data_IF_370258014406
#
_entry.id   IF_370258014406
#
_cell.length_a   1.000
_cell.length_b   1.000
_cell.length_c   1.000
_cell.angle_alpha   90.00
_cell.angle_beta   90.00
_cell.angle_gamma   90.00
#
_symmetry.space_group_name_H-M   'P 1'
#
loop_
_entity.id
_entity.type
_entity.pdbx_description
1 polymer ?
#
# COMPACT_ATOMS: atom_id res chain seq x y z
N UNK A 1 -14.05 8.55 -27.51
CA UNK A 1 -13.17 7.66 -27.63
C UNK A 1 -13.22 6.69 -26.29
N UNK A 2 -13.35 5.24 -27.06
CA UNK A 2 -13.93 4.30 -25.63
C UNK A 2 -12.37 4.20 -25.15
N UNK A 3 -12.33 3.97 -23.71
CA UNK A 3 -11.41 3.30 -22.96
C UNK A 3 -10.92 2.00 -22.84
N UNK A 4 -9.93 1.68 -22.90
CA UNK A 4 -10.08 -0.05 -23.41
C UNK A 4 -9.14 -0.59 -21.58
N UNK A 5 -10.55 -1.40 -21.21
CA UNK A 5 -10.27 -1.13 -19.48
C UNK A 5 -9.11 -2.52 -19.29
N UNK A 6 -8.11 -2.56 -18.93
CA UNK A 6 -7.74 -4.11 -18.64
C UNK A 6 -7.79 -4.48 -16.93
N UNK A 7 -8.59 -5.74 -16.91
CA UNK A 7 -8.74 -6.06 -15.47
C UNK A 7 -7.14 -7.41 -14.95
N UNK A 8 -6.80 -6.61 -13.75
CA UNK A 8 -5.88 -7.49 -13.33
C UNK A 8 -6.22 -8.17 -11.87
N UNK A 9 -5.33 -9.04 -11.50
CA UNK A 9 -5.39 -9.78 -10.43
C UNK A 9 -4.39 -9.77 -9.56
N UNK A 10 -4.13 -9.24 -8.66
CA UNK A 10 -2.53 -9.02 -8.28
C UNK A 10 -2.37 -9.59 -6.55
N UNK A 11 -1.72 -10.81 -6.57
CA UNK A 11 -2.28 -11.68 -5.17
C UNK A 11 -3.33 -11.81 -4.51
N UNK A 12 -4.33 -12.08 -5.21
CA UNK A 12 -6.04 -12.18 -5.15
C UNK A 12 -6.56 -10.54 -4.65
N UNK A 13 -5.81 -9.69 -4.84
CA UNK A 13 -6.37 -8.32 -5.37
C UNK A 13 -6.89 -7.31 -6.62
N UNK A 14 -8.47 -7.34 -6.87
CA UNK A 14 -9.06 -6.99 -7.99
C UNK A 14 -8.47 -5.55 -8.46
N UNK A 15 -7.70 -5.57 -9.85
CA UNK A 15 -7.41 -4.07 -9.92
C UNK A 15 -8.11 -3.99 -11.63
N UNK A 16 -8.50 -2.55 -11.83
CA UNK A 16 -9.23 -2.03 -13.15
C UNK A 16 -8.26 -1.03 -13.58
N UNK A 17 -7.70 -1.16 -14.30
CA UNK A 17 -6.55 0.08 -15.35
C UNK A 17 -6.82 -0.10 -16.62
N UNK A 18 -7.11 1.34 -17.26
CA UNK A 18 -6.85 1.96 -18.37
C UNK A 18 -5.45 1.00 -19.25
N UNK A 19 -5.59 0.55 -20.73
CA UNK A 19 -4.50 -0.19 -21.13
C UNK A 19 -3.47 1.20 -21.47
N UNK A 20 -4.20 2.49 -21.85
CA UNK A 20 -3.18 3.46 -22.20
C UNK A 20 -2.16 3.85 -21.37
N UNK A 21 -2.35 3.86 -19.40
CA UNK A 21 -1.88 4.02 -18.48
C UNK A 21 -0.56 3.25 -18.52
N UNK A 22 -1.00 1.75 -19.19
CA UNK A 22 0.34 0.92 -18.94
C UNK A 22 0.85 1.03 -20.21
N UNK A 23 0.13 1.26 -21.13
CA UNK A 23 1.15 1.77 -22.31
C UNK A 23 2.28 2.50 -22.08
N UNK A 24 1.99 3.56 -21.28
CA UNK A 24 3.18 4.70 -21.40
C UNK A 24 4.40 4.31 -20.63
N UNK A 25 4.77 3.40 -20.08
CA UNK A 25 5.80 2.44 -19.65
C UNK A 25 6.69 1.48 -20.86
N UNK A 26 6.28 1.04 -21.64
CA UNK A 26 6.38 -0.15 -23.03
C UNK A 26 7.47 -1.09 -22.51
N UNK A 27 8.46 -0.52 -21.77
CA UNK A 27 9.77 -1.47 -21.59
C UNK A 27 9.64 -2.27 -19.99
N UNK A 28 8.52 -2.48 -19.08
CA UNK A 28 8.12 -2.61 -17.92
C UNK A 28 7.17 -4.11 -18.69
N UNK A 29 7.28 -4.60 -17.54
CA UNK A 29 6.36 -6.09 -17.37
C UNK A 29 4.91 -5.93 -17.33
N UNK A 30 4.57 -4.73 -17.16
CA UNK A 30 3.00 -5.08 -16.99
C UNK A 30 2.63 -4.31 -18.58
N UNK A 31 3.29 -3.84 -18.94
CA UNK A 31 2.79 -3.27 -20.95
C UNK A 31 3.26 -4.81 -21.49
N UNK A 32 4.28 -5.18 -21.88
CA UNK A 32 4.32 -6.32 -22.14
C UNK A 32 3.32 -7.58 -22.00
N UNK A 33 3.10 -7.66 -20.65
CA UNK A 33 2.25 -8.96 -20.44
C UNK A 33 0.97 -8.64 -20.81
N UNK A 34 0.13 -7.34 -20.77
CA UNK A 34 -0.85 -6.65 -21.27
C UNK A 34 -0.86 -7.04 -23.32
N UNK A 35 0.11 -6.83 -23.68
CA UNK A 35 0.28 -6.41 -24.87
C UNK A 35 0.05 -7.82 -25.39
N UNK A 36 0.67 -8.90 -24.83
CA UNK A 36 0.38 -10.26 -24.96
C UNK A 36 -0.67 -10.89 -24.56
N UNK A 37 -1.21 -10.42 -23.55
CA UNK A 37 -2.02 -11.69 -22.52
C UNK A 37 -3.33 -10.78 -22.94
N UNK A 38 -3.35 -9.55 -23.03
CA UNK A 38 -4.78 -8.63 -22.83
C UNK A 38 -5.27 -8.96 -24.64
N UNK A 39 -6.66 -8.83 -24.82
CA UNK A 39 -7.56 -9.23 -25.93
C UNK A 39 -8.94 -8.12 -25.89
N UNK A 40 -9.42 -7.45 -26.87
CA UNK A 40 -10.60 -6.52 -26.63
C UNK A 40 -11.74 -7.68 -26.61
N UNK A 41 -12.53 -7.48 -25.26
CA UNK A 41 -13.40 -8.65 -24.83
C UNK A 41 -13.23 -9.35 -24.38
N UNK A 42 -12.32 -9.65 -23.36
CA UNK A 42 -11.89 -10.18 -22.32
C UNK A 42 -12.26 -10.40 -20.81
N UNK A 43 -13.36 -11.09 -20.66
CA UNK A 43 -14.04 -10.90 -19.56
C UNK A 43 -12.70 -11.08 -18.37
N UNK A 44 -11.80 -12.21 -18.27
CA UNK A 44 -11.30 -12.89 -17.35
C UNK A 44 -10.00 -11.50 -17.02
N UNK A 45 -9.71 -11.38 -15.73
CA UNK A 45 -9.00 -10.93 -14.95
C UNK A 45 -7.24 -11.28 -14.90
N UNK A 46 -6.05 -10.84 -16.12
CA UNK A 46 -5.19 -10.90 -15.82
C UNK A 46 -4.12 -11.51 -14.22
N UNK A 47 -3.97 -12.83 -13.87
CA UNK A 47 -3.35 -12.75 -12.68
C UNK A 47 -2.21 -12.49 -12.86
N UNK A 48 -1.37 -12.17 -11.64
CA UNK A 48 -0.42 -11.37 -10.84
C UNK A 48 0.00 -12.01 -9.93
N UNK A 49 1.12 -13.11 -9.78
CA UNK A 49 1.72 -13.56 -8.30
C UNK A 49 2.79 -12.30 -7.81
N UNK A 50 2.22 -11.52 -7.10
CA UNK A 50 3.02 -10.38 -6.86
C UNK A 50 2.09 -9.65 -5.64
N UNK A 51 2.59 -8.59 -4.70
CA UNK A 51 1.94 -7.88 -3.77
C UNK A 51 0.96 -6.96 -3.99
N UNK A 52 -0.34 -7.35 -3.76
CA UNK A 52 -1.37 -6.69 -4.31
C UNK A 52 -1.49 -5.66 -3.37
N UNK A 53 -1.03 -5.35 -2.01
CA UNK A 53 -1.05 -3.84 -1.28
C UNK A 53 -0.14 -3.01 -1.70
N UNK A 54 0.83 -3.39 -2.49
CA UNK A 54 2.33 -2.57 -2.62
C UNK A 54 2.16 -1.94 -3.88
N UNK A 55 1.29 -3.27 -4.72
CA UNK A 55 0.69 -2.99 -6.39
C UNK A 55 0.05 -1.60 -6.59
N UNK A 56 -0.71 -1.23 -5.89
CA UNK A 56 -1.32 0.29 -5.66
C UNK A 56 -0.13 1.24 -6.02
N UNK A 57 1.06 1.37 -5.56
CA UNK A 57 2.08 2.26 -5.78
C UNK A 57 3.05 2.49 -6.93
N UNK A 58 3.06 0.99 -7.72
CA UNK A 58 3.20 0.35 -8.28
C UNK A 58 2.47 1.15 -9.79
N UNK A 59 0.90 1.33 -9.90
CA UNK A 59 0.04 1.67 -10.47
C UNK A 59 -0.13 3.28 -11.06
N UNK A 60 0.09 3.66 -9.18
CA UNK A 60 0.72 5.24 -9.00
C UNK A 60 2.17 6.13 -9.64
N UNK A 61 2.53 4.71 -10.22
CA UNK A 61 4.13 4.97 -10.64
C UNK A 61 3.23 5.16 -12.33
N UNK A 62 2.51 4.26 -12.90
CA UNK A 62 2.12 4.73 -14.08
C UNK A 62 1.24 6.06 -14.59
N UNK A 63 0.33 6.07 -13.50
CA UNK A 63 -0.56 7.12 -13.77
C UNK A 63 0.16 8.75 -13.38
N UNK A 64 1.09 8.71 -12.18
CA UNK A 64 1.38 9.94 -12.27
C UNK A 64 3.00 10.42 -12.69
N UNK A 65 3.89 9.68 -12.73
CA UNK A 65 4.95 8.85 -12.55
C UNK A 65 5.98 9.46 -11.44
N UNK A 66 6.95 9.83 -10.98
CA UNK A 66 8.17 9.86 -9.98
C UNK A 66 7.59 11.65 -9.66
N UNK A 67 7.65 11.63 -8.16
CA UNK A 67 7.59 10.64 -7.06
C UNK A 67 6.63 10.29 -6.99
N UNK A 68 6.69 9.11 -6.30
CA UNK A 68 5.45 8.12 -5.69
C UNK A 68 5.96 8.47 -4.12
N UNK A 69 4.24 8.81 -4.07
CA UNK A 69 4.06 8.88 -2.43
C UNK A 69 3.77 7.95 -1.65
N UNK A 70 4.42 7.15 -0.39
CA UNK A 70 3.60 6.22 0.31
C UNK A 70 3.96 6.83 1.98
N UNK A 71 2.76 6.20 2.27
CA UNK A 71 2.67 6.57 3.58
C UNK A 71 3.63 5.37 4.59
N UNK A 72 3.53 6.14 5.78
CA UNK A 72 5.01 6.18 6.64
C UNK A 72 4.90 4.33 7.40
N UNK A 73 3.69 3.63 7.06
CA UNK A 73 3.89 2.16 7.46
C UNK A 73 4.31 1.45 6.07
N UNK A 74 4.76 1.83 5.39
CA UNK A 74 5.05 1.08 3.92
C UNK A 74 6.86 1.48 3.79
N UNK A 75 7.41 -0.41 4.15
CA UNK A 75 8.82 -0.05 3.59
C UNK A 75 8.90 0.05 2.21
N UNK A 76 10.28 0.99 2.42
CA UNK A 76 10.62 1.62 1.11
C UNK A 76 11.55 0.11 -0.07
N UNK A 77 11.94 -0.45 1.20
CA UNK A 77 12.97 -1.53 0.64
C UNK A 77 12.05 -3.00 0.10
N UNK A 78 10.44 -3.01 0.66
CA UNK A 78 9.69 -3.89 0.22
C UNK A 78 8.96 -3.39 -1.05
N UNK A 79 9.04 -2.16 -1.05
CA UNK A 79 8.35 -1.48 -2.35
C UNK A 79 9.22 -1.08 -3.30
N UNK A 80 10.83 -1.02 -3.24
CA UNK A 80 11.71 -1.51 -4.00
C UNK A 80 11.60 -2.44 -4.53
N UNK A 81 11.56 -3.82 -4.02
CA UNK A 81 11.65 -5.44 -4.77
C UNK A 81 10.77 -5.14 -6.06
N UNK A 82 9.05 -4.82 -5.66
CA UNK A 82 7.83 -4.59 -6.05
C UNK A 82 8.23 -4.33 -7.30
N UNK A 83 9.11 -2.71 -7.43
CA UNK A 83 8.87 -1.97 -8.69
C UNK A 83 9.95 -2.92 -9.52
N UNK A 84 11.49 -3.72 -8.97
CA UNK A 84 12.28 -4.20 -9.65
C UNK A 84 11.44 -5.48 -10.45
N UNK A 85 10.38 -6.21 -9.67
CA UNK A 85 10.04 -7.41 -10.24
C UNK A 85 9.23 -6.75 -11.48
N UNK A 86 8.58 -5.89 -11.39
CA UNK A 86 7.76 -4.98 -12.22
C UNK A 86 8.75 -4.63 -13.48
N UNK A 87 9.71 -4.49 -13.25
CA UNK A 87 11.55 -4.08 -14.53
C UNK A 87 11.10 -2.50 -14.45
N UNK A 88 11.11 -1.84 -13.28
CA UNK A 88 10.62 -0.70 -12.88
C UNK A 88 12.46 -0.14 -12.38
N UNK A 89 13.12 0.94 -12.96
CA UNK A 89 13.98 1.13 -12.54
C UNK A 89 13.46 2.53 -11.44
N UNK A 90 13.29 2.40 -9.91
CA UNK A 90 12.81 3.18 -9.34
C UNK A 90 13.81 3.66 -8.32
N UNK A 91 14.42 4.57 -8.52
CA UNK A 91 15.75 5.38 -7.24
C UNK A 91 14.62 5.98 -5.93
N UNK A 92 15.12 5.68 -5.01
CA UNK A 92 15.03 5.86 -3.58
C UNK A 92 14.79 6.74 -3.52
N UNK A 93 15.22 8.07 -4.04
CA UNK A 93 14.46 9.42 -4.14
C UNK A 93 13.71 9.77 -4.60
N UNK A 94 13.15 9.02 -5.25
CA UNK A 94 11.65 9.50 -6.05
C UNK A 94 10.72 8.26 -4.91
N UNK A 95 10.81 7.74 -4.18
CA UNK A 95 10.02 7.26 -3.38
C UNK A 95 9.83 8.59 -1.78
N UNK A 96 8.73 9.11 -2.28
CA UNK A 96 8.43 9.72 -1.00
C UNK A 96 7.35 9.69 -0.04
N UNK A 97 8.23 9.69 1.49
CA UNK A 97 7.04 9.31 2.42
C UNK A 97 6.38 10.68 2.46
N UNK A 98 4.83 10.08 2.18
CA UNK A 98 3.48 11.17 2.86
C UNK A 98 3.81 11.83 4.41
N UNK A 99 4.11 12.87 4.29
CA UNK A 99 4.33 13.07 6.13
C UNK A 99 3.10 13.42 6.58
N UNK A 100 3.04 12.55 7.64
CA UNK A 100 1.30 12.59 8.46
C UNK A 100 2.12 13.84 8.96
N UNK A 101 0.41 14.88 9.38
CA UNK A 101 0.69 15.92 9.96
C UNK A 101 1.22 15.82 11.52
N UNK A 102 1.82 16.58 12.27
CA UNK A 102 2.63 16.72 13.50
C UNK A 102 0.96 16.46 14.60
N UNK A 103 0.17 17.16 13.97
CA UNK A 103 -1.20 17.39 14.57
C UNK A 103 -2.07 15.95 14.95
N UNK A 104 -1.82 15.33 13.66
CA UNK A 104 -2.11 13.85 13.72
C UNK A 104 -1.42 12.96 14.19
N UNK A 105 -0.02 13.11 14.48
CA UNK A 105 1.00 12.11 15.52
C UNK A 105 0.75 12.83 16.84
N UNK A 106 0.58 13.89 17.00
CA UNK A 106 0.30 14.49 18.75
C UNK A 106 -1.12 13.64 18.87
N UNK A 107 -2.16 13.55 17.81
CA UNK A 107 -3.24 13.03 18.60
C UNK A 107 -3.23 11.12 18.57
N UNK A 108 -2.63 10.87 17.64
CA UNK A 108 -2.13 9.58 18.70
C UNK A 108 -1.58 9.12 19.37
N UNK A 109 -0.77 9.60 19.49
CA UNK A 109 0.80 9.75 20.70
C UNK A 109 -0.21 10.29 21.84
N UNK A 110 -0.91 11.30 22.49
CA UNK A 110 -1.95 11.26 23.18
C UNK A 110 -3.03 10.50 23.45
N UNK A 111 -3.38 10.25 22.15
CA UNK A 111 -4.75 8.76 22.39
C UNK A 111 -4.12 7.39 23.32
N UNK A 112 -3.43 7.38 22.51
CA UNK A 112 -2.29 5.97 23.07
C UNK A 112 -1.84 6.03 24.71
N UNK A 113 -1.15 7.22 25.02
CA UNK A 113 -1.15 7.37 26.58
C UNK A 113 -2.21 7.16 27.79
N UNK A 114 -3.00 8.28 27.11
CA UNK A 114 -4.60 8.15 28.01
C UNK A 114 -4.51 6.73 28.13
N UNK A 115 -4.60 5.96 26.74
CA UNK A 115 -5.76 4.48 27.42
C UNK A 115 -4.36 3.85 28.34
N UNK A 116 -2.98 3.77 27.84
CA UNK A 116 -2.16 3.52 28.33
C UNK A 116 -2.15 3.84 30.28
N UNK A 117 -2.85 4.71 30.50
CA UNK A 117 -2.64 5.40 31.72
C UNK A 117 -4.17 4.49 32.21
N UNK A 118 -5.49 4.70 31.67
CA UNK A 118 -6.50 3.83 31.99
C UNK A 118 -6.24 2.66 32.60
N UNK A 119 -5.89 1.82 31.71
CA UNK A 119 -4.99 0.25 31.37
C UNK A 119 -4.59 -0.06 32.74
N UNK A 120 -3.58 1.14 33.27
CA UNK A 120 -2.50 1.22 34.30
C UNK A 120 -3.25 1.33 36.02
N UNK A 121 -4.24 2.34 35.81
CA UNK A 121 -5.04 2.44 36.71
C UNK A 121 -6.50 1.35 37.27
N UNK A 122 -6.85 1.07 36.51
CA UNK A 122 -7.45 0.20 36.45
C UNK A 122 -6.96 -1.52 36.32
N UNK A 123 -5.92 -1.58 36.67
CA UNK A 123 -4.60 -2.73 36.91
C UNK A 123 -4.58 -2.80 38.56
N UNK A 124 -4.05 -1.15 38.77
CA UNK A 124 -3.56 -0.83 40.00
C UNK A 124 -5.11 -0.92 40.82
N UNK A 125 -6.24 -0.47 40.29
CA UNK A 125 -7.46 -0.86 41.32
C UNK A 125 -7.33 -2.30 41.42
N UNK A 126 -7.51 -3.31 40.70
CA UNK A 126 -7.80 -4.10 40.82
C UNK A 126 -6.91 -4.97 41.98
N UNK A 127 -5.89 -4.64 41.96
CA UNK A 127 -4.43 -4.83 42.85
C UNK A 127 -4.70 -4.81 44.51
N UNK A 128 -5.16 -3.71 44.68
CA UNK A 128 -5.45 -2.70 45.80
C UNK A 128 -6.67 -3.45 46.26
N UNK A 129 -7.80 -4.33 45.34
CA UNK A 129 -8.93 -4.49 46.25
C UNK A 129 -8.64 -6.08 46.54
N UNK A 130 -7.71 -7.08 45.97
CA UNK A 130 -7.22 -8.08 46.14
C UNK A 130 -6.59 -7.94 47.64
N UNK A 131 -6.12 -7.04 47.62
CA UNK A 131 -5.22 -7.21 48.96
C UNK A 131 -6.06 -7.17 50.02
N UNK A 132 -6.91 -6.34 49.97
CA UNK A 132 -8.24 -5.51 51.32
C UNK A 132 -9.05 -7.34 51.33
N UNK A 133 -9.30 -8.29 50.59
CA UNK A 133 -9.94 -9.50 50.80
C UNK A 133 -9.04 -10.58 51.61
N UNK A 134 -7.88 -10.54 51.70
CA UNK A 134 -6.79 -11.38 52.38
C UNK A 134 -6.82 -10.46 54.02
N UNK A 135 -7.13 -9.39 54.59
CA UNK A 135 -6.64 -8.98 56.01
C UNK A 135 -8.02 -9.01 57.01
#
# INVERSE_FOLDING_TARGET
>A
MSVEVVKLNVGGKAYEVAKSTLSKHPNTLLAKLVDDQWRPSQAESIFIDANGDLFEYVLDFYRRGTPVHVPHNISKAQLQKEFSYFNIDMPEDKIAISKVPFAEVSRIRNGKMIQLQEEAEHAMNSLSRETDFFS
#
